data_IF_696290309471
#
_entry.id   IF_696290309471
#
_cell.length_a   1.000
_cell.length_b   1.000
_cell.length_c   1.000
_cell.angle_alpha   90.00
_cell.angle_beta   90.00
_cell.angle_gamma   90.00
#
_symmetry.space_group_name_H-M   'P 1'
#
loop_
_entity.id
_entity.type
_entity.pdbx_description
1 polymer ?
#
# COMPACT_ATOMS: atom_id res chain seq x y z
N UNK A 1 -3.00 12.71 16.59
CA UNK A 1 -3.75 11.66 16.04
C UNK A 1 -5.00 12.34 15.15
N UNK A 2 -4.60 11.94 14.05
CA UNK A 2 -5.55 12.12 12.92
C UNK A 2 -6.15 10.63 12.20
N UNK A 3 -7.46 10.84 11.24
CA UNK A 3 -8.08 10.22 10.86
C UNK A 3 -8.20 11.11 8.90
N UNK A 4 -8.37 9.78 8.24
CA UNK A 4 -8.14 10.54 7.06
C UNK A 4 -9.01 9.02 6.15
N UNK A 5 -9.58 9.47 4.90
CA UNK A 5 -10.19 8.79 3.71
C UNK A 5 -10.28 9.09 2.56
N UNK A 6 -10.55 8.24 1.58
CA UNK A 6 -11.10 8.42 0.43
C UNK A 6 -12.28 8.05 -0.30
N UNK A 7 -12.44 8.36 -0.85
CA UNK A 7 -14.19 7.87 -1.59
C UNK A 7 -13.70 8.14 -3.10
N UNK A 8 -13.78 6.91 -4.19
CA UNK A 8 -13.89 7.35 -5.24
C UNK A 8 -14.68 6.21 -6.17
N UNK A 9 -15.26 7.42 -6.88
CA UNK A 9 -16.56 6.56 -7.75
C UNK A 9 -15.80 6.41 -9.43
N UNK A 10 -16.17 5.42 -9.64
CA UNK A 10 -16.05 5.10 -11.10
C UNK A 10 -17.22 5.37 -12.03
N UNK A 11 -18.20 5.88 -11.15
CA UNK A 11 -19.26 6.50 -12.07
C UNK A 11 -20.52 7.73 -11.42
N UNK A 12 -21.45 8.03 -12.30
CA UNK A 12 -22.30 9.09 -11.30
C UNK A 12 -23.64 8.68 -10.87
N UNK A 13 -24.73 8.80 -9.85
CA UNK A 13 -25.69 8.08 -10.14
C UNK A 13 -26.13 9.73 -9.90
N UNK A 14 -27.19 10.43 -10.54
CA UNK A 14 -27.28 12.33 -10.36
C UNK A 14 -26.28 13.13 -10.38
N UNK A 15 -26.35 13.57 -8.67
CA UNK A 15 -24.75 14.24 -8.17
C UNK A 15 -23.89 14.01 -7.13
N UNK A 16 -24.06 12.65 -7.08
CA UNK A 16 -23.17 11.89 -6.10
C UNK A 16 -22.07 10.89 -7.28
N UNK A 17 -21.28 10.34 -6.78
CA UNK A 17 -19.94 9.08 -7.42
C UNK A 17 -21.11 8.21 -6.75
N UNK A 18 -21.26 7.23 -7.92
CA UNK A 18 -21.00 5.45 -7.95
C UNK A 18 -20.41 4.75 -7.92
N UNK A 19 -20.65 3.20 -7.90
CA UNK A 19 -19.82 2.37 -7.83
C UNK A 19 -18.42 2.95 -7.12
N UNK A 20 -18.70 3.04 -5.57
CA UNK A 20 -17.16 3.50 -5.28
C UNK A 20 -16.07 2.65 -4.19
N UNK A 21 -15.02 2.86 -4.70
CA UNK A 21 -14.47 2.35 -3.80
C UNK A 21 -13.67 3.21 -2.62
N UNK A 22 -13.50 2.77 -1.36
CA UNK A 22 -12.88 3.24 -0.38
C UNK A 22 -11.79 3.13 0.31
N UNK A 23 -11.30 4.15 0.77
CA UNK A 23 -9.73 4.02 1.47
C UNK A 23 -10.01 4.82 2.77
N UNK A 24 -9.47 4.28 4.07
CA UNK A 24 -9.73 4.86 5.20
C UNK A 24 -8.66 4.43 6.35
N UNK A 25 -7.95 5.76 7.23
CA UNK A 25 -6.99 5.03 7.75
C UNK A 25 -6.72 6.21 9.21
N UNK A 26 -6.04 5.72 10.11
CA UNK A 26 -5.70 6.64 11.28
C UNK A 26 -4.11 6.62 11.32
N UNK A 27 -3.50 7.99 11.47
CA UNK A 27 -2.24 7.84 11.79
C UNK A 27 -1.76 8.65 13.24
N UNK A 28 -0.90 8.92 13.92
CA UNK A 28 -0.26 8.63 15.32
C UNK A 28 1.40 9.69 15.06
N UNK A 29 0.99 10.66 16.13
CA UNK A 29 2.78 10.75 16.16
C UNK A 29 2.76 10.80 17.80
N UNK A 30 4.09 10.24 18.33
CA UNK A 30 3.98 10.35 20.06
C UNK A 30 5.20 10.81 20.23
N UNK A 31 5.72 11.39 21.13
CA UNK A 31 6.97 11.68 21.61
C UNK A 31 7.56 10.62 22.86
N UNK A 32 8.35 10.32 22.98
CA UNK A 32 9.22 9.05 23.62
C UNK A 32 10.61 9.45 24.59
N UNK A 33 10.09 10.77 25.29
CA UNK A 33 11.57 10.90 25.83
C UNK A 33 12.21 12.61 24.59
N UNK A 34 13.59 11.98 24.51
CA UNK A 34 14.12 12.27 22.97
C UNK A 34 13.87 12.08 21.60
N UNK A 35 13.19 10.68 21.56
CA UNK A 35 12.50 9.59 20.72
C UNK A 35 11.13 10.34 20.41
N UNK A 36 11.07 9.92 18.65
CA UNK A 36 9.49 9.84 18.31
C UNK A 36 8.81 8.46 17.74
N UNK A 37 7.65 8.59 17.84
CA UNK A 37 7.29 7.41 17.37
C UNK A 37 5.84 7.93 16.26
N UNK A 38 6.16 7.49 14.73
CA UNK A 38 5.23 7.49 13.90
C UNK A 38 4.18 6.24 13.84
N UNK A 39 3.34 6.16 13.50
CA UNK A 39 2.17 5.42 13.42
C UNK A 39 1.22 5.63 12.31
N UNK A 40 0.67 4.44 11.68
CA UNK A 40 -0.12 4.43 11.41
C UNK A 40 -1.01 2.81 10.78
N UNK A 41 -2.52 3.25 10.74
CA UNK A 41 -3.05 1.88 10.27
C UNK A 41 -4.23 2.32 8.62
N UNK A 42 -4.06 1.63 7.88
CA UNK A 42 -5.07 1.97 7.02
C UNK A 42 -5.55 0.49 5.88
N UNK A 43 -6.93 1.01 5.84
CA UNK A 43 -7.41 0.18 5.07
C UNK A 43 -8.24 0.41 3.76
N UNK A 44 -7.62 -0.91 2.80
CA UNK A 44 -8.37 -0.41 1.56
C UNK A 44 -9.34 -1.64 1.12
N UNK A 45 -10.61 -0.82 0.14
CA UNK A 45 -11.45 -1.45 -0.81
C UNK A 45 -11.93 -1.09 -1.68
N UNK A 46 -11.38 -2.22 -2.63
CA UNK A 46 -11.77 -1.62 -4.71
C UNK A 46 -12.59 -2.67 -4.61
N UNK A 47 -13.44 -3.19 -3.78
CA UNK A 47 -14.64 -3.70 -4.26
C UNK A 47 -15.71 -2.84 -4.37
N UNK A 48 -16.22 -2.34 -5.67
CA UNK A 48 -17.30 -1.54 -5.83
C UNK A 48 -18.90 -1.64 -4.20
N UNK A 49 -18.78 -0.49 -3.84
CA UNK A 49 -19.65 -0.25 -2.64
C UNK A 49 -19.56 -1.38 -1.45
N UNK A 50 -18.10 -1.78 -1.26
CA UNK A 50 -17.41 -2.86 -0.19
C UNK A 50 -18.08 -4.50 -0.11
N UNK A 51 -18.25 -4.42 -1.82
CA UNK A 51 -19.44 -6.17 -1.93
C UNK A 51 -19.34 -6.57 -3.04
N UNK A 52 -19.67 -5.04 -4.45
CA UNK A 52 -19.56 -6.31 -5.29
C UNK A 52 -18.21 -6.07 -6.31
N UNK A 53 -18.07 -7.63 -6.84
CA UNK A 53 -16.97 -7.62 -7.34
C UNK A 53 -16.98 -7.91 -8.70
N UNK A 54 -16.11 -7.96 -9.42
CA UNK A 54 -16.07 -7.55 -11.63
C UNK A 54 -16.37 -6.53 -11.64
N UNK A 55 -16.50 -5.37 -10.99
CA UNK A 55 -17.04 -4.23 -12.01
C UNK A 55 -15.53 -3.44 -12.00
N UNK A 56 -15.11 -2.90 -10.79
CA UNK A 56 -14.00 -1.04 -10.37
C UNK A 56 -13.17 -1.90 -11.42
N UNK A 57 -12.12 -0.92 -11.82
CA UNK A 57 -11.19 -1.30 -12.92
C UNK A 57 -11.56 -1.88 -14.03
N UNK A 58 -12.44 -2.17 -14.68
CA UNK A 58 -13.22 -2.96 -15.49
C UNK A 58 -14.11 -2.02 -16.53
N UNK A 59 -13.89 -2.35 -17.80
CA UNK A 59 -14.83 -1.52 -18.75
C UNK A 59 -14.89 -2.59 -20.01
N UNK A 60 -16.40 -2.04 -20.17
CA UNK A 60 -16.82 -2.94 -21.39
C UNK A 60 -16.46 -2.31 -22.96
N UNK A 61 -15.74 -1.33 -23.16
CA UNK A 61 -15.80 -0.48 -23.90
C UNK A 61 -13.80 -0.56 -23.91
N UNK A 62 -13.43 -0.64 -23.08
CA UNK A 62 -11.82 -0.42 -23.14
C UNK A 62 -11.44 -1.64 -22.24
N UNK A 63 -11.46 -2.54 -23.06
CA UNK A 63 -10.72 -3.64 -23.09
C UNK A 63 -9.46 -3.94 -22.03
N UNK A 64 -8.56 -2.98 -21.57
CA UNK A 64 -7.48 -2.90 -21.07
C UNK A 64 -8.23 -2.48 -19.40
N UNK A 65 -8.87 -2.41 -19.23
CA UNK A 65 -9.66 -1.54 -17.82
C UNK A 65 -9.13 0.38 -17.54
N UNK A 66 -8.48 0.20 -16.11
CA UNK A 66 -7.89 1.00 -15.64
C UNK A 66 -6.51 0.52 -14.72
N UNK A 67 -6.13 -0.76 -16.25
CA UNK A 67 -4.72 -0.83 -16.03
C UNK A 67 -3.55 -0.53 -17.33
N UNK A 68 -2.50 -0.05 -17.38
CA UNK A 68 -1.31 -0.25 -17.83
C UNK A 68 -0.54 -0.97 -18.34
N UNK A 69 -0.63 -1.81 -18.99
CA UNK A 69 0.30 -2.88 -19.26
C UNK A 69 0.56 -3.52 -18.06
N UNK A 70 -0.61 -4.02 -17.66
CA UNK A 70 -1.32 -5.23 -16.44
C UNK A 70 -0.88 -4.97 -15.38
N UNK A 71 -0.23 -3.29 -15.02
CA UNK A 71 -0.30 -2.45 -13.54
C UNK A 71 -1.08 -1.61 -13.81
N UNK A 72 -1.86 -2.17 -12.43
CA UNK A 72 -3.27 -0.85 -11.79
C UNK A 72 -2.86 1.09 -11.69
N UNK A 73 -3.72 1.65 -12.38
CA UNK A 73 -3.16 3.01 -12.36
C UNK A 73 -3.69 3.49 -11.76
N UNK A 74 -4.48 2.89 -10.24
CA UNK A 74 -5.05 3.00 -9.06
C UNK A 74 -4.59 2.93 -7.72
N UNK A 75 -5.13 2.09 -7.25
CA UNK A 75 -4.71 1.09 -5.70
C UNK A 75 -3.63 -0.10 -6.71
N UNK A 76 -3.11 -0.33 -5.48
CA UNK A 76 -1.92 -1.30 -6.45
C UNK A 76 -2.42 -2.91 -6.34
N UNK A 77 -3.87 -3.14 -5.04
CA UNK A 77 -3.97 -4.07 -5.40
C UNK A 77 -4.94 -4.38 -7.14
N UNK A 78 -5.52 -3.40 -7.76
CA UNK A 78 -6.28 -3.19 -8.90
C UNK A 78 -8.10 -3.45 -8.18
N UNK A 79 -8.59 -3.70 -9.07
CA UNK A 79 -10.51 -3.92 -8.51
C UNK A 79 -10.13 -5.15 -7.75
N UNK A 80 -11.10 -5.39 -7.33
CA UNK A 80 -11.66 -6.24 -6.20
C UNK A 80 -10.83 -6.75 -5.00
N UNK A 81 -9.95 -6.17 -4.55
CA UNK A 81 -9.38 -6.22 -3.90
C UNK A 81 -9.27 -5.79 -2.27
N UNK A 82 -8.98 -6.25 -1.03
CA UNK A 82 -9.52 -5.52 -0.01
C UNK A 82 -7.62 -5.97 0.81
N UNK A 83 -7.17 -4.63 1.36
CA UNK A 83 -6.29 -4.99 2.14
C UNK A 83 -5.90 -3.76 3.28
N UNK A 84 -5.70 -4.48 4.31
CA UNK A 84 -4.96 -3.44 5.42
C UNK A 84 -3.77 -3.65 6.15
N UNK A 85 -2.83 -2.53 5.97
CA UNK A 85 -1.68 -1.96 6.54
C UNK A 85 -1.69 -0.78 7.63
N UNK A 86 -0.60 -1.87 8.31
CA UNK A 86 -0.28 -0.85 9.56
C UNK A 86 2.13 -0.55 9.33
N UNK A 87 2.06 0.56 10.07
CA UNK A 87 3.58 0.87 9.91
C UNK A 87 3.93 1.64 11.39
N UNK A 88 5.07 1.13 12.50
CA UNK A 88 5.29 2.16 13.05
C UNK A 88 7.20 2.58 12.77
N UNK A 89 7.42 3.65 13.23
CA UNK A 89 8.27 4.35 12.76
C UNK A 89 9.20 5.14 14.09
N UNK A 90 10.19 4.45 14.36
CA UNK A 90 11.17 4.90 15.34
C UNK A 90 11.72 6.04 14.90
N UNK A 91 11.76 7.18 15.61
CA UNK A 91 13.11 8.14 15.47
C UNK A 91 13.75 8.54 16.59
N UNK A 92 15.26 8.16 16.68
CA UNK A 92 16.01 8.32 17.96
C UNK A 92 15.99 9.93 17.59
N UNK A 93 17.02 10.69 18.84
CA UNK A 93 17.23 11.44 19.06
C UNK A 93 18.59 11.74 18.19
N UNK A 94 19.69 10.92 17.34
CA UNK A 94 20.35 11.08 16.69
C UNK A 94 20.36 10.85 15.57
N UNK A 95 18.75 11.16 15.14
CA UNK A 95 17.86 11.33 13.96
C UNK A 95 18.31 9.82 12.92
N UNK A 96 18.09 8.92 13.58
CA UNK A 96 18.52 7.33 12.94
C UNK A 96 16.85 6.58 12.94
N UNK A 97 16.48 6.17 11.98
CA UNK A 97 15.29 6.04 11.56
C UNK A 97 14.29 4.31 11.70
N UNK A 98 14.02 3.45 12.50
CA UNK A 98 13.91 2.35 12.05
C UNK A 98 12.59 1.98 12.12
N UNK A 99 11.67 1.20 11.25
CA UNK A 99 10.24 1.18 10.83
C UNK A 99 10.14 0.04 10.31
N UNK A 100 8.90 -0.77 11.02
CA UNK A 100 8.15 -2.18 10.55
C UNK A 100 6.77 -2.25 9.97
N UNK A 101 6.50 -2.40 8.77
CA UNK A 101 5.70 -2.25 8.03
C UNK A 101 4.83 -3.74 7.83
N UNK A 102 3.34 -3.85 8.16
CA UNK A 102 2.87 -5.01 8.03
C UNK A 102 1.74 -4.93 6.94
N UNK A 103 2.02 -5.61 5.83
CA UNK A 103 0.13 -5.91 5.28
C UNK A 103 -0.24 -7.51 4.87
N UNK A 104 -1.35 -7.06 5.26
CA UNK A 104 -2.45 -8.35 4.53
C UNK A 104 -3.67 -7.49 3.88
N UNK A 105 -3.53 -8.57 2.32
CA UNK A 105 -4.58 -8.13 1.42
C UNK A 105 -4.93 -9.79 0.70
N UNK A 106 -6.51 -9.47 0.87
CA UNK A 106 -7.05 -10.47 -0.33
C UNK A 106 -7.43 -10.30 -1.21
N UNK A 107 -7.04 -10.35 -2.16
CA UNK A 107 -6.93 -9.70 -4.29
C UNK A 107 -8.08 -10.90 -4.54
N UNK A 108 -8.96 -10.74 -5.72
CA UNK A 108 -9.22 -11.37 -6.75
C UNK A 108 -10.04 -12.30 -6.07
N UNK A 109 -10.98 -11.78 -5.08
CA UNK A 109 -11.85 -13.30 -4.60
C UNK A 109 -12.54 -14.01 -5.23
N UNK A 110 -12.75 -13.61 -6.04
CA UNK A 110 -13.90 -15.12 -7.05
C UNK A 110 -13.37 -15.37 -8.05
N UNK A 111 -11.38 -15.21 -8.17
CA UNK A 111 -10.83 -15.96 -9.28
C UNK A 111 -11.10 -15.38 -10.70
N UNK A 112 -11.27 -14.51 -10.65
CA UNK A 112 -11.99 -13.91 -11.98
C UNK A 112 -10.50 -13.39 -12.82
N UNK A 113 -10.47 -13.89 -14.06
CA UNK A 113 -9.49 -13.50 -14.84
C UNK A 113 -9.54 -11.79 -15.71
N UNK A 114 -10.62 -11.52 -14.92
CA UNK A 114 -10.71 -9.62 -15.98
C UNK A 114 -9.77 -8.94 -14.43
N UNK A 115 -8.94 -9.46 -13.63
CA UNK A 115 -8.27 -8.64 -12.69
C UNK A 115 -6.98 -8.96 -13.20
N UNK A 116 -6.10 -7.81 -13.93
CA UNK A 116 -5.13 -8.07 -14.85
C UNK A 116 -4.15 -8.51 -13.68
N UNK A 117 -4.23 -7.57 -12.43
CA UNK A 117 -2.91 -7.64 -11.70
C UNK A 117 -2.89 -8.70 -10.62
N UNK A 118 -4.18 -9.46 -10.21
CA UNK A 118 -4.02 -10.73 -9.52
C UNK A 118 -5.17 -11.55 -10.57
N UNK A 119 -4.58 -12.04 -11.50
CA UNK A 119 -5.73 -13.11 -11.65
C UNK A 119 -6.13 -14.48 -11.21
N UNK A 120 -5.67 -14.48 -10.21
CA UNK A 120 -5.96 -15.49 -9.24
C UNK A 120 -6.28 -14.92 -8.37
N UNK A 121 -7.54 -16.07 -7.44
CA UNK A 121 -7.37 -15.26 -6.04
C UNK A 121 -6.63 -15.87 -5.08
N UNK A 122 -6.09 -14.84 -4.42
CA UNK A 122 -5.62 -14.75 -3.63
C UNK A 122 -5.11 -14.08 -1.67
N UNK A 123 -4.08 -14.54 -0.73
CA UNK A 123 -4.59 -13.77 0.07
C UNK A 123 -2.67 -13.65 0.28
N UNK A 124 -2.41 -12.36 0.00
CA UNK A 124 -0.90 -12.08 0.62
C UNK A 124 -0.92 -11.29 1.72
N UNK A 125 0.09 -11.69 2.13
CA UNK A 125 0.94 -11.15 4.00
C UNK A 125 2.37 -10.94 3.87
N UNK A 126 2.30 -9.64 4.00
CA UNK A 126 3.96 -9.18 3.69
C UNK A 126 4.96 -8.28 4.80
N UNK A 127 5.76 -8.39 5.19
CA UNK A 127 6.57 -7.51 6.22
C UNK A 127 7.29 -6.40 5.59
N UNK A 128 7.61 -5.64 6.21
CA UNK A 128 8.82 -4.60 5.59
C UNK A 128 9.79 -3.98 6.44
N UNK A 129 10.83 -4.17 6.51
CA UNK A 129 11.74 -3.20 7.98
C UNK A 129 12.28 -2.61 6.64
N UNK A 130 12.86 -1.16 7.99
CA UNK A 130 13.95 -0.35 7.08
C UNK A 130 14.15 0.48 8.25
N UNK A 131 15.76 0.74 7.57
CA UNK A 131 16.47 1.80 8.28
C UNK A 131 16.56 2.70 7.94
N UNK A 132 17.27 4.30 8.43
CA UNK A 132 17.68 5.04 8.02
C UNK A 132 18.60 6.13 8.85
N UNK A 133 19.45 6.32 8.52
CA UNK A 133 20.52 6.67 9.57
C UNK A 133 21.56 7.91 8.64
N UNK A 134 22.32 9.11 9.56
CA UNK A 134 23.33 9.18 8.88
C UNK A 134 24.63 8.52 9.61
N UNK A 135 25.55 7.78 8.06
CA UNK A 135 26.85 7.63 8.30
C UNK A 135 27.92 8.11 8.02
N UNK A 136 28.36 9.06 7.24
CA UNK A 136 29.20 9.88 7.51
C UNK A 136 28.88 11.38 7.27
N UNK A 137 29.09 11.98 8.18
CA UNK A 137 28.71 14.05 8.00
C UNK A 137 27.18 13.77 7.46
N UNK A 138 26.81 14.61 6.59
CA UNK A 138 25.33 14.51 6.05
C UNK A 138 25.12 13.36 5.22
N UNK A 139 25.94 12.59 4.71
CA UNK A 139 25.89 11.25 3.90
C UNK A 139 24.49 10.57 4.60
N UNK A 140 23.02 10.15 4.50
CA UNK A 140 22.40 9.77 4.85
C UNK A 140 22.09 8.34 3.90
N UNK A 141 22.16 7.07 5.12
CA UNK A 141 22.39 5.52 3.83
C UNK A 141 20.28 5.72 4.82
N UNK A 142 19.72 4.51 3.55
CA UNK A 142 18.30 4.32 3.71
C UNK A 142 18.44 2.68 3.30
N UNK A 143 17.96 2.05 4.12
CA UNK A 143 18.12 0.66 3.34
C UNK A 143 16.32 -0.12 3.63
N UNK A 144 16.01 -0.93 2.87
CA UNK A 144 14.87 -1.46 3.60
C UNK A 144 14.99 -3.20 3.00
N UNK A 145 14.38 -4.22 3.77
CA UNK A 145 13.98 -5.51 3.77
C UNK A 145 12.52 -5.60 3.29
N UNK A 146 11.89 -6.52 2.16
CA UNK A 146 11.02 -7.34 2.54
C UNK A 146 10.73 -8.85 2.51
N UNK A 147 9.29 -9.13 2.82
CA UNK A 147 8.74 -10.32 2.80
C UNK A 147 7.57 -10.19 2.46
N UNK A 148 7.04 -11.31 1.63
CA UNK A 148 5.60 -11.09 1.11
C UNK A 148 5.26 -12.57 0.66
N UNK A 149 4.46 -13.19 1.42
CA UNK A 149 4.46 -14.58 0.98
C UNK A 149 3.03 -14.38 -0.08
N UNK A 150 2.28 -15.27 -0.49
CA UNK A 150 0.90 -15.54 -1.01
C UNK A 150 0.42 -16.89 -0.90
N UNK A 151 -0.97 -17.06 -0.62
CA UNK A 151 -0.69 -18.18 -0.77
C UNK A 151 -1.52 -19.60 -1.32
N UNK A 152 -1.47 -18.56 -2.66
CA UNK A 152 -2.04 -19.63 -3.73
C UNK A 152 -1.07 -19.50 -5.00
N UNK A 153 0.37 -18.76 -4.87
CA UNK A 153 1.76 -18.67 -5.32
C UNK A 153 2.85 -19.63 -4.44
N UNK A 154 3.18 -20.44 -5.65
CA UNK A 154 4.48 -21.20 -5.23
C UNK A 154 6.14 -20.37 -4.90
N UNK A 155 5.80 -19.59 -4.96
CA UNK A 155 6.84 -18.25 -4.55
C UNK A 155 6.82 -17.21 -3.64
N UNK A 156 7.40 -16.87 -2.73
CA UNK A 156 7.63 -16.14 -1.74
C UNK A 156 7.97 -14.94 -2.76
N UNK A 157 8.26 -13.71 -2.34
CA UNK A 157 8.89 -12.72 -2.53
C UNK A 157 9.57 -12.20 -1.60
N UNK A 158 10.95 -12.22 -1.99
CA UNK A 158 11.93 -11.39 -0.82
C UNK A 158 13.01 -10.30 -1.61
N UNK A 159 13.43 -9.19 -0.78
CA UNK A 159 13.94 -8.49 -1.95
C UNK A 159 14.64 -7.70 -0.75
N UNK A 160 15.72 -6.55 -0.66
CA UNK A 160 16.01 -5.31 -0.44
C UNK A 160 16.32 -4.00 -0.82
N UNK A 161 16.68 -3.09 -0.98
CA UNK A 161 17.17 -2.03 -1.49
C UNK A 161 18.03 -1.30 -0.61
N UNK A 162 18.88 -0.25 -0.60
CA UNK A 162 19.85 0.48 -0.20
C UNK A 162 20.17 1.73 -1.36
N UNK A 163 19.75 3.19 -0.48
CA UNK A 163 19.93 4.36 -1.16
C UNK A 163 20.37 5.10 -0.36
N UNK A 164 21.44 6.11 -1.26
CA UNK A 164 22.61 6.87 -0.67
C UNK A 164 21.99 8.52 -1.22
N UNK A 165 21.55 9.45 -0.05
CA UNK A 165 21.58 10.59 -0.09
C UNK A 165 22.78 11.65 0.28
N UNK A 166 22.79 12.32 -0.80
CA UNK A 166 23.89 13.30 -0.30
C UNK A 166 23.79 14.83 -0.46
N UNK A 167 23.57 15.54 0.59
CA UNK A 167 22.92 16.70 0.57
C UNK A 167 24.43 18.10 -0.14
N UNK A 168 24.03 18.86 -1.12
CA UNK A 168 25.07 19.59 -1.82
C UNK A 168 24.25 21.27 -1.38
N UNK A 169 25.20 21.76 -1.54
CA UNK A 169 24.92 23.28 -0.93
C UNK A 169 25.82 23.77 -2.56
N UNK A 170 25.02 24.16 -3.33
CA UNK A 170 25.46 25.38 -4.15
C UNK A 170 25.83 26.31 -4.05
#
# INVERSE_FOLDING_TARGET
MSFYGQMVGEDESGYLPSANMFLGGVEGHHGWGKDAVNWYVEAHDTRTNMSRTNYSYTHHIYKDGYYQQGYPLGDAMGGDGQLIAGKVELITEDNQRWSTRLVYAKVNPEDQSINKAFPHADTLKGVQLGWSGDVYQSVRLNTSLWYTNANNSDSDDVGASAGIEIPFSL
#
